data_IF_043726351438
#
_entry.id   IF_043726351438
#
_cell.length_a   1.000
_cell.length_b   1.000
_cell.length_c   1.000
_cell.angle_alpha   90.00
_cell.angle_beta   90.00
_cell.angle_gamma   90.00
#
_symmetry.space_group_name_H-M   'P 1'
#
loop_
_entity.id
_entity.type
_entity.pdbx_description
1 polymer ?
#
# COMPACT_ATOMS: atom_id res chain seq x y z
N UNK A 1 -35.70 19.15 -2.70
CA UNK A 1 -35.21 20.72 -3.20
C UNK A 1 -33.95 20.26 -3.55
N UNK A 2 -33.48 20.83 -5.35
CA UNK A 2 -32.16 20.37 -5.46
C UNK A 2 -31.14 22.03 -5.32
N UNK A 3 -30.24 21.99 -4.70
CA UNK A 3 -29.26 22.95 -4.55
C UNK A 3 -28.94 23.57 -5.87
N UNK A 4 -29.34 24.97 -6.22
CA UNK A 4 -29.20 25.61 -7.43
C UNK A 4 -27.33 25.53 -7.29
N UNK A 5 -26.71 24.78 -7.78
CA UNK A 5 -25.28 25.50 -8.47
C UNK A 5 -25.23 26.19 -9.09
N UNK A 6 -25.31 27.68 -8.67
CA UNK A 6 -24.76 29.24 -8.93
C UNK A 6 -23.46 29.45 -8.15
N UNK A 7 -22.05 29.03 -9.00
CA UNK A 7 -21.36 29.32 -8.68
C UNK A 7 -20.37 29.58 -10.41
N UNK A 8 -20.35 29.98 -11.55
CA UNK A 8 -19.48 29.46 -12.62
C UNK A 8 -18.04 29.51 -12.44
N UNK A 9 -17.88 28.03 -12.18
CA UNK A 9 -16.89 27.66 -12.56
C UNK A 9 -16.83 26.68 -14.23
N UNK A 10 -15.77 27.38 -15.02
CA UNK A 10 -15.66 27.13 -16.58
C UNK A 10 -16.16 25.35 -16.52
N UNK A 11 -16.64 24.74 -16.83
CA UNK A 11 -16.46 23.14 -17.49
C UNK A 11 -15.15 22.93 -18.12
N UNK A 12 -14.08 22.61 -16.76
CA UNK A 12 -12.74 22.37 -17.47
C UNK A 12 -12.60 20.90 -18.14
N UNK A 13 -13.05 20.85 -19.28
CA UNK A 13 -13.03 19.56 -20.96
C UNK A 13 -11.75 18.83 -20.16
N UNK A 14 -12.13 17.54 -19.81
CA UNK A 14 -10.57 16.53 -20.36
C UNK A 14 -9.68 16.77 -21.20
N UNK A 15 -8.33 17.24 -20.85
CA UNK A 15 -7.30 17.74 -21.48
C UNK A 15 -6.58 16.62 -22.13
N UNK A 16 -7.54 15.00 -22.31
CA UNK A 16 -6.51 14.30 -22.56
C UNK A 16 -5.35 13.44 -21.45
N UNK A 17 -4.65 12.55 -21.47
CA UNK A 17 -3.82 12.05 -20.58
C UNK A 17 -2.56 12.15 -21.94
N UNK A 18 -1.44 13.15 -21.62
CA UNK A 18 -0.49 13.36 -22.15
C UNK A 18 0.50 11.83 -22.33
N UNK A 19 0.19 11.02 -23.24
CA UNK A 19 1.22 9.78 -23.65
C UNK A 19 2.35 10.41 -24.49
N UNK A 20 2.33 10.95 -25.21
CA UNK A 20 2.68 12.06 -26.01
C UNK A 20 4.26 12.99 -25.28
N UNK A 21 4.11 12.87 -24.20
CA UNK A 21 4.24 13.84 -23.22
C UNK A 21 6.14 13.56 -23.69
N UNK A 22 7.07 14.34 -24.21
CA UNK A 22 8.22 13.75 -24.39
C UNK A 22 9.29 13.39 -23.50
N UNK A 23 10.40 12.42 -23.22
CA UNK A 23 11.46 12.41 -22.45
C UNK A 23 12.20 14.04 -23.28
N UNK A 24 12.78 14.08 -22.19
CA UNK A 24 13.69 15.60 -22.47
C UNK A 24 15.34 15.17 -22.42
N UNK A 25 16.33 15.54 -22.63
CA UNK A 25 17.35 14.73 -22.68
C UNK A 25 17.84 14.29 -20.99
N UNK A 26 17.59 15.58 -20.53
CA UNK A 26 17.82 15.72 -18.67
C UNK A 26 16.73 14.53 -17.74
N UNK A 27 15.67 13.96 -18.65
CA UNK A 27 15.17 12.44 -18.01
C UNK A 27 15.63 11.34 -18.17
N UNK A 28 16.39 11.38 -19.76
CA UNK A 28 16.94 10.22 -19.50
C UNK A 28 18.52 9.99 -19.19
N UNK A 29 19.06 10.84 -19.16
CA UNK A 29 20.31 11.56 -19.03
C UNK A 29 20.67 12.79 -17.71
N UNK A 30 19.99 12.55 -16.77
CA UNK A 30 20.72 13.68 -15.58
C UNK A 30 21.44 13.78 -15.27
N UNK A 31 21.49 15.04 -15.70
CA UNK A 31 23.37 15.87 -16.21
C UNK A 31 23.70 16.15 -14.23
N UNK A 32 24.98 16.34 -14.22
CA UNK A 32 25.31 15.97 -13.20
C UNK A 32 25.55 17.39 -12.25
N UNK A 33 24.48 18.19 -12.56
CA UNK A 33 24.21 19.44 -11.81
C UNK A 33 24.04 19.16 -10.46
N UNK A 34 23.73 20.28 -10.07
CA UNK A 34 24.14 20.06 -8.46
C UNK A 34 22.20 19.77 -8.07
N UNK A 35 22.37 18.97 -6.96
CA UNK A 35 21.25 18.36 -6.77
C UNK A 35 19.91 19.26 -6.86
N UNK A 36 20.19 21.00 -6.41
CA UNK A 36 19.59 21.95 -6.45
C UNK A 36 18.13 22.20 -7.48
N UNK A 37 19.15 22.38 -8.83
CA UNK A 37 18.55 22.43 -10.18
C UNK A 37 17.78 21.39 -10.64
N UNK A 38 18.12 20.52 -10.07
CA UNK A 38 17.46 18.90 -10.45
C UNK A 38 16.12 18.49 -9.97
N UNK A 39 15.67 19.20 -8.82
CA UNK A 39 14.59 19.28 -7.73
C UNK A 39 13.43 20.51 -8.56
N UNK A 40 14.06 21.35 -9.21
CA UNK A 40 13.52 22.36 -9.19
C UNK A 40 12.57 22.21 -10.98
N UNK A 41 12.80 21.32 -11.66
CA UNK A 41 12.68 20.97 -12.73
C UNK A 41 11.04 19.74 -12.51
N UNK A 42 10.22 19.50 -13.60
CA UNK A 42 9.38 18.49 -13.42
C UNK A 42 9.77 17.19 -14.08
N UNK A 43 9.74 16.12 -13.85
CA UNK A 43 10.12 14.97 -14.18
C UNK A 43 8.82 14.60 -15.41
N UNK A 44 9.36 13.90 -16.46
CA UNK A 44 8.10 13.42 -17.41
C UNK A 44 6.59 12.98 -16.94
N UNK A 45 6.82 12.26 -15.42
CA UNK A 45 6.06 11.66 -15.36
C UNK A 45 5.09 12.76 -14.74
N UNK A 46 5.38 13.51 -13.65
CA UNK A 46 4.93 15.22 -13.10
C UNK A 46 4.60 16.03 -14.23
N UNK A 47 4.92 16.50 -15.26
CA UNK A 47 4.67 16.82 -16.30
C UNK A 47 3.24 16.44 -16.51
N UNK A 48 3.44 15.22 -16.78
CA UNK A 48 1.86 14.33 -17.45
C UNK A 48 0.70 15.08 -16.08
N UNK A 49 0.91 14.75 -15.35
CA UNK A 49 0.09 14.71 -14.04
C UNK A 49 -0.02 16.58 -13.70
N UNK A 50 0.96 17.48 -13.82
CA UNK A 50 0.49 18.97 -14.24
C UNK A 50 -0.30 19.04 -15.23
N UNK A 51 -0.22 18.64 -16.32
CA UNK A 51 -1.03 19.06 -17.45
C UNK A 51 -3.15 18.54 -16.91
N UNK A 52 -2.71 17.58 -16.50
CA UNK A 52 -4.61 17.23 -15.81
C UNK A 52 -5.01 17.45 -14.65
N UNK A 53 -3.97 18.39 -13.98
CA UNK A 53 -4.62 18.80 -13.18
C UNK A 53 -5.38 20.42 -12.96
N UNK A 54 -5.76 20.96 -13.55
CA UNK A 54 -6.65 21.63 -13.25
C UNK A 54 -8.14 21.28 -14.07
N UNK A 55 -8.19 20.03 -14.67
CA UNK A 55 -9.35 19.18 -14.80
C UNK A 55 -9.47 18.04 -13.24
N UNK A 56 -8.83 17.79 -12.91
CA UNK A 56 -8.96 17.14 -11.63
C UNK A 56 -9.54 17.59 -10.34
N UNK A 57 -8.74 19.51 -10.02
CA UNK A 57 -9.62 20.49 -9.22
C UNK A 57 -10.79 20.46 -10.03
N UNK A 58 -11.24 20.38 -11.04
CA UNK A 58 -12.90 20.77 -11.47
C UNK A 58 -13.68 19.63 -11.23
N UNK A 59 -12.95 18.55 -11.25
CA UNK A 59 -13.52 17.17 -10.44
C UNK A 59 -13.40 17.16 -8.83
N UNK A 60 -13.17 17.94 -7.80
CA UNK A 60 -12.94 18.39 -6.76
C UNK A 60 -11.66 17.82 -6.04
N UNK A 61 -10.61 17.35 -6.57
CA UNK A 61 -9.90 16.76 -6.47
C UNK A 61 -7.95 17.53 -6.46
N UNK A 62 -7.41 17.99 -5.26
CA UNK A 62 -6.08 19.15 -5.39
C UNK A 62 -5.00 17.87 -5.47
N UNK A 63 -4.15 18.25 -6.59
CA UNK A 63 -2.80 17.53 -6.10
C UNK A 63 -1.96 18.67 -5.27
N UNK A 64 -0.82 18.04 -4.79
CA UNK A 64 0.38 18.62 -4.33
C UNK A 64 1.10 19.67 -5.08
N UNK A 65 1.33 21.26 -4.24
CA UNK A 65 1.48 22.10 -4.75
C UNK A 65 2.52 22.30 -6.23
N UNK A 66 3.57 21.21 -6.17
CA UNK A 66 4.31 20.56 -7.62
C UNK A 66 4.18 20.60 -8.56
N UNK A 67 2.19 20.11 -8.76
CA UNK A 67 1.74 19.86 -9.67
C UNK A 67 0.36 21.04 -9.91
N UNK A 68 1.09 21.88 -9.84
CA UNK A 68 0.05 23.08 -10.06
C UNK A 68 0.40 23.71 -10.69
N UNK A 69 -0.53 24.47 -11.97
CA UNK A 69 0.16 25.18 -13.23
C UNK A 69 0.77 26.78 -12.60
N UNK A 70 1.81 27.11 -12.88
CA UNK A 70 3.18 28.01 -12.38
C UNK A 70 3.42 28.11 -11.53
N UNK A 71 3.78 26.23 -11.08
CA UNK A 71 4.37 26.24 -9.50
C UNK A 71 6.09 27.26 -9.56
N UNK A 72 6.27 27.41 -8.70
CA UNK A 72 7.53 27.76 -7.90
C UNK A 72 7.95 27.30 -7.02
N UNK A 73 9.44 26.68 -7.04
CA UNK A 73 9.64 25.84 -5.87
C UNK A 73 9.51 26.83 -4.50
N UNK A 74 9.32 26.10 -2.88
CA UNK A 74 9.11 26.66 -2.14
C UNK A 74 10.60 26.92 -1.29
N UNK A 75 11.54 26.29 -2.05
CA UNK A 75 13.01 26.97 -1.73
C UNK A 75 14.27 27.54 -2.42
N UNK A 76 12.74 28.94 -2.54
CA UNK A 76 14.27 29.92 -2.99
C UNK A 76 15.46 31.17 -2.22
N UNK A 77 16.28 30.99 -2.86
CA UNK A 77 17.21 31.70 -2.52
C UNK A 77 16.77 32.65 -1.36
N UNK A 78 17.07 32.94 -0.48
CA UNK A 78 16.84 34.32 0.17
C UNK A 78 17.87 35.15 -0.30
N UNK A 79 17.19 36.51 -0.08
CA UNK A 79 17.87 37.69 -0.52
C UNK A 79 19.06 38.02 0.54
N UNK A 80 20.13 37.73 0.48
CA UNK A 80 20.68 37.93 2.55
C UNK A 80 21.47 36.34 2.28
N UNK A 81 21.94 35.50 1.22
CA UNK A 81 22.84 34.31 1.38
C UNK A 81 22.85 33.33 2.32
N UNK A 82 21.50 32.77 2.64
CA UNK A 82 21.18 31.81 3.06
C UNK A 82 21.02 30.43 2.25
N UNK A 83 21.63 29.01 3.32
CA UNK A 83 21.92 28.17 2.78
C UNK A 83 20.21 27.65 1.81
N UNK A 84 19.99 27.28 0.40
CA UNK A 84 19.05 26.82 0.38
C UNK A 84 18.45 25.66 1.36
N UNK A 85 17.33 25.65 2.14
CA UNK A 85 16.86 24.24 2.60
C UNK A 85 16.18 23.91 1.86
N UNK A 86 16.37 22.45 1.32
CA UNK A 86 15.41 21.29 0.15
C UNK A 86 15.01 20.96 0.98
N UNK A 87 15.99 19.98 2.33
CA UNK A 87 15.70 19.02 2.41
C UNK A 87 14.27 18.85 3.29
N UNK A 88 13.86 19.64 3.72
CA UNK A 88 12.92 19.40 4.42
C UNK A 88 10.98 20.21 3.93
N UNK A 89 11.54 20.32 2.37
CA UNK A 89 10.11 20.95 1.87
C UNK A 89 9.73 19.59 1.12
N UNK A 90 8.18 19.89 0.89
CA UNK A 90 7.22 18.51 0.24
C UNK A 90 8.05 18.67 -0.92
N UNK A 91 7.28 19.48 -1.93
CA UNK A 91 7.49 20.39 -3.34
C UNK A 91 8.75 20.24 -3.45
N UNK A 92 9.78 19.71 -2.87
CA UNK A 92 11.49 19.26 -3.13
C UNK A 92 11.08 17.69 -3.27
N UNK A 93 10.43 16.67 -3.34
CA UNK A 93 10.12 15.28 -3.35
C UNK A 93 9.52 14.86 -4.93
N UNK A 94 10.49 14.61 -5.88
CA UNK A 94 9.74 14.38 -6.78
C UNK A 94 9.51 12.59 -6.77
N UNK A 95 8.54 12.97 -7.99
CA UNK A 95 7.11 12.01 -7.96
C UNK A 95 8.01 10.96 -9.18
N UNK A 96 8.79 10.02 -8.92
CA UNK A 96 9.55 9.39 -9.82
C UNK A 96 9.62 7.76 -9.54
N UNK A 97 8.58 7.40 -8.44
CA UNK A 97 8.50 5.86 -8.13
C UNK A 97 8.26 5.23 -8.71
N UNK A 98 8.08 3.47 -9.26
CA UNK A 98 7.91 2.84 -10.23
C UNK A 98 6.51 2.57 -10.63
N UNK A 99 5.61 3.31 -9.59
CA UNK A 99 4.08 3.37 -9.83
C UNK A 99 3.57 4.96 -10.19
N UNK A 100 4.78 5.99 -10.55
CA UNK A 100 4.28 7.35 -10.54
C UNK A 100 3.27 7.49 -11.80
N UNK A 101 3.65 6.54 -12.80
CA UNK A 101 2.97 7.00 -13.93
C UNK A 101 1.05 6.69 -14.03
N UNK A 102 1.41 5.72 -12.55
CA UNK A 102 -0.84 5.52 -12.65
C UNK A 102 -1.06 5.45 -11.03
N UNK A 103 0.09 5.87 -10.32
CA UNK A 103 -0.98 6.71 -9.07
C UNK A 103 -0.27 7.88 -8.34
N UNK A 104 -0.81 9.01 -7.62
CA UNK A 104 -0.18 10.45 -7.23
C UNK A 104 -1.34 10.19 -5.94
N UNK A 105 -1.22 10.73 -4.73
CA UNK A 105 -1.44 11.40 -3.81
C UNK A 105 -2.45 13.06 -4.19
N UNK A 106 -3.65 13.02 -3.16
CA UNK A 106 -4.56 14.32 -4.15
C UNK A 106 -5.20 14.78 -1.97
N UNK A 107 -5.85 15.65 -2.25
CA UNK A 107 -6.74 15.96 -1.27
C UNK A 107 -8.03 16.57 -1.74
N UNK A 108 -9.49 15.42 -1.78
CA UNK A 108 -10.29 15.39 -1.75
C UNK A 108 -10.86 17.30 -1.33
N UNK A 109 -11.28 18.34 -2.40
CA UNK A 109 -11.76 19.68 -1.50
C UNK A 109 -12.83 19.60 -0.78
N UNK A 110 -13.88 18.75 -1.03
CA UNK A 110 -15.27 19.24 -0.41
C UNK A 110 -14.77 18.29 0.89
N UNK A 111 -13.82 17.78 1.71
CA UNK A 111 -13.49 17.58 2.98
C UNK A 111 -12.37 17.58 3.95
N UNK A 112 -11.30 17.59 3.02
CA UNK A 112 -9.92 17.61 2.79
C UNK A 112 -9.27 16.17 3.26
N UNK A 113 -9.89 15.18 2.64
CA UNK A 113 -9.31 13.80 3.32
C UNK A 113 -8.32 13.81 2.16
N UNK A 114 -7.16 13.14 2.70
CA UNK A 114 -5.91 12.61 2.30
C UNK A 114 -6.52 11.39 1.38
N UNK A 115 -6.25 11.53 -0.21
CA UNK A 115 -6.41 10.05 -1.05
C UNK A 115 -5.21 9.58 -1.67
N UNK A 116 -5.60 8.79 -2.62
CA UNK A 116 -4.76 7.95 -3.30
C UNK A 116 -5.62 8.08 -4.72
N UNK A 117 -4.89 8.79 -5.76
CA UNK A 117 -5.70 8.52 -7.10
C UNK A 117 -4.88 7.32 -8.16
N UNK A 118 -5.47 6.31 -8.27
CA UNK A 118 -4.92 5.12 -9.95
C UNK A 118 -5.46 5.36 -10.62
N UNK A 119 -5.12 5.97 -11.72
CA UNK A 119 -5.27 6.22 -13.13
C UNK A 119 -5.52 4.69 -13.86
N UNK A 120 -6.49 4.34 -14.54
CA UNK A 120 -6.21 3.12 -15.34
C UNK A 120 -6.77 3.71 -16.35
N UNK A 121 -6.34 3.11 -17.89
CA UNK A 121 -5.94 3.58 -19.17
C UNK A 121 -7.14 3.05 -19.54
N UNK A 122 -8.25 3.14 -19.18
CA UNK A 122 -9.85 2.82 -20.33
C UNK A 122 -10.69 3.41 -19.75
N UNK A 123 -11.72 3.37 -20.18
CA UNK A 123 -13.21 3.18 -19.77
C UNK A 123 -13.57 2.86 -18.55
N UNK A 124 -14.39 4.10 -17.50
CA UNK A 124 -14.71 3.46 -16.34
C UNK A 124 -15.47 1.30 -16.51
N UNK A 125 -16.40 1.84 -17.45
CA UNK A 125 -17.48 0.53 -18.19
C UNK A 125 -16.06 -0.57 -18.42
N UNK A 126 -15.30 -0.51 -19.13
CA UNK A 126 -14.08 -1.51 -19.54
C UNK A 126 -13.40 -1.94 -18.48
N UNK A 127 -13.41 -1.70 -17.48
CA UNK A 127 -12.24 -1.76 -16.12
C UNK A 127 -12.86 -2.80 -15.63
N UNK A 128 -12.48 -4.52 -15.42
CA UNK A 128 -12.45 -5.30 -14.66
C UNK A 128 -12.09 -4.73 -13.02
N UNK A 129 -10.43 -4.17 -13.11
CA UNK A 129 -10.33 -3.50 -11.89
C UNK A 129 -11.26 -2.71 -11.42
N UNK A 130 -11.35 -2.18 -11.56
CA UNK A 130 -12.99 -1.04 -10.82
C UNK A 130 -13.96 -1.71 -10.78
N UNK A 131 -14.86 -2.78 -11.47
CA UNK A 131 -15.99 -3.12 -11.56
C UNK A 131 -15.69 -4.50 -10.15
N UNK A 132 -14.47 -4.86 -9.74
CA UNK A 132 -13.88 -6.16 -8.57
C UNK A 132 -13.91 -4.89 -7.43
N UNK A 133 -13.36 -3.80 -7.43
CA UNK A 133 -13.00 -3.05 -6.42
C UNK A 133 -14.66 -2.43 -5.97
N UNK A 134 -15.44 -1.93 -6.69
CA UNK A 134 -16.48 -1.43 -6.54
C UNK A 134 -17.32 -2.52 -6.55
N UNK A 135 -17.26 -3.71 -6.71
CA UNK A 135 -18.25 -5.13 -5.56
C UNK A 135 -17.63 -5.22 -4.58
N UNK A 136 -16.52 -5.05 -4.10
CA UNK A 136 -15.91 -5.41 -2.75
C UNK A 136 -16.50 -3.99 -1.78
N UNK A 137 -16.84 -2.63 -2.61
CA UNK A 137 -16.77 -1.69 -2.14
C UNK A 137 -18.54 -1.77 -1.70
N UNK A 138 -19.37 -1.84 -2.16
CA UNK A 138 -20.59 -2.30 -2.28
C UNK A 138 -21.02 -2.50 -0.50
N UNK A 139 -22.40 -1.84 0.21
CA UNK A 139 -22.64 -1.68 1.53
C UNK A 139 -22.38 -2.91 2.19
N UNK A 140 -23.18 -4.47 1.56
CA UNK A 140 -22.73 -5.47 1.98
C UNK A 140 -21.43 -5.54 2.23
N UNK A 141 -20.96 -5.64 0.90
CA UNK A 141 -19.75 -6.38 1.47
C UNK A 141 -18.72 -5.89 2.55
N UNK A 142 -19.08 -4.20 2.16
CA UNK A 142 -17.83 -2.88 3.51
C UNK A 142 -18.78 -3.60 4.85
N UNK A 143 -19.94 -3.98 5.40
CA UNK A 143 -19.88 -4.29 6.48
C UNK A 143 -19.60 -5.56 7.35
N UNK A 144 -18.75 -6.49 6.27
CA UNK A 144 -18.40 -7.66 6.54
C UNK A 144 -16.84 -7.64 6.96
N UNK A 145 -16.61 -7.36 8.39
CA UNK A 145 -15.29 -7.17 9.32
C UNK A 145 -14.26 -7.65 8.35
N UNK A 146 -14.47 -8.80 7.80
CA UNK A 146 -13.52 -9.97 6.72
C UNK A 146 -13.01 -9.11 5.43
N UNK A 147 -13.69 -8.40 5.08
CA UNK A 147 -13.39 -7.52 3.44
C UNK A 147 -12.09 -6.61 4.13
N UNK A 148 -11.15 -7.45 3.64
CA UNK A 148 -9.47 -6.60 3.64
C UNK A 148 -9.58 -6.01 2.25
N UNK A 149 -10.40 -5.68 1.44
CA UNK A 149 -10.45 -5.19 0.70
C UNK A 149 -10.45 -3.24 0.40
N UNK A 150 -9.60 -2.78 -0.25
CA UNK A 150 -8.95 -1.30 -0.35
C UNK A 150 -11.03 -0.44 -0.78
N UNK A 151 -10.89 0.26 0.05
CA UNK A 151 -12.59 0.53 -0.38
C UNK A 151 -12.53 1.64 -1.43
N UNK A 152 -13.51 1.57 -2.21
CA UNK A 152 -13.64 3.09 -2.89
C UNK A 152 -14.27 4.18 -2.75
N UNK A 153 -13.84 4.89 -2.68
CA UNK A 153 -13.83 5.73 -2.12
C UNK A 153 -14.85 7.17 -3.04
N UNK A 154 -14.33 7.40 -4.38
CA UNK A 154 -15.40 7.63 -5.58
C UNK A 154 -14.46 7.28 -6.83
N UNK A 155 -14.78 7.99 -8.34
CA UNK A 155 -14.68 7.38 -9.40
C UNK A 155 -14.96 8.70 -10.18
N UNK A 156 -13.68 9.04 -10.60
CA UNK A 156 -13.30 10.15 -11.41
C UNK A 156 -13.30 9.16 -13.18
N UNK A 157 -14.77 10.04 -13.84
CA UNK A 157 -14.63 9.60 -14.90
C UNK A 157 -13.88 10.88 -15.97
N UNK A 158 -13.31 9.91 -17.27
CA UNK A 158 -12.69 10.91 -18.29
C UNK A 158 -13.29 9.83 -19.85
N UNK A 159 -13.36 10.20 -20.78
CA UNK A 159 -13.79 9.92 -22.01
C UNK A 159 -13.24 8.44 -22.33
N UNK A 160 -11.47 8.27 -21.69
CA UNK A 160 -10.47 7.06 -22.24
C UNK A 160 -10.07 6.77 -20.82
N UNK A 161 -10.47 7.26 -19.65
CA UNK A 161 -9.65 6.93 -18.50
C UNK A 161 -10.58 7.30 -17.46
N UNK A 162 -10.12 6.36 -16.80
CA UNK A 162 -10.79 5.75 -15.33
C UNK A 162 -9.83 6.62 -14.08
N UNK A 163 -10.17 7.06 -12.72
CA UNK A 163 -9.56 7.61 -11.44
C UNK A 163 -9.98 6.88 -10.12
N UNK A 164 -9.26 5.72 -9.83
CA UNK A 164 -9.96 5.10 -8.32
C UNK A 164 -9.92 6.22 -7.57
N UNK A 165 -10.12 6.70 -6.67
CA UNK A 165 -9.99 7.64 -5.48
C UNK A 165 -10.39 6.32 -4.28
N UNK A 166 -8.97 6.12 -3.88
CA UNK A 166 -9.21 5.33 -2.78
C UNK A 166 -8.08 5.94 -1.56
N UNK A 167 -8.65 5.39 -0.24
CA UNK A 167 -7.53 5.75 1.25
C UNK A 167 -5.91 6.27 1.14
N UNK A 168 -5.49 6.88 1.22
CA UNK A 168 -4.20 7.34 1.47
C UNK A 168 -3.46 6.38 2.80
N UNK A 169 -3.50 5.20 2.34
CA UNK A 169 -2.74 4.44 2.76
C UNK A 169 -1.17 3.91 3.14
N UNK A 170 -0.63 3.22 3.99
CA UNK A 170 1.11 3.52 4.01
C UNK A 170 1.18 1.93 3.26
N UNK A 171 2.41 2.09 2.49
CA UNK A 171 3.37 0.71 2.55
C UNK A 171 3.91 0.18 3.55
N UNK A 172 3.91 -1.55 3.28
CA UNK A 172 4.70 -1.94 4.65
C UNK A 172 6.24 -2.34 3.82
N UNK A 173 6.79 -1.73 2.78
CA UNK A 173 8.35 -1.69 2.50
C UNK A 173 8.89 -1.09 2.54
N UNK A 174 8.61 0.16 3.69
CA UNK A 174 9.30 0.87 3.94
C UNK A 174 10.01 0.56 5.61
N UNK A 175 11.35 1.26 5.49
CA UNK A 175 12.15 0.83 7.10
C UNK A 175 11.62 1.59 8.12
N UNK A 176 10.90 2.06 8.31
CA UNK A 176 10.23 2.88 9.51
C UNK A 176 8.20 2.45 9.61
N UNK A 177 8.26 1.89 10.63
CA UNK A 177 7.01 1.00 11.36
C UNK A 177 7.67 -0.18 10.88
N UNK A 178 8.45 -0.60 11.19
CA UNK A 178 8.69 -2.30 11.16
C UNK A 178 8.22 -2.60 12.49
N UNK A 179 7.89 -4.25 12.47
CA UNK A 179 7.20 -4.83 13.56
C UNK A 179 7.94 -4.98 15.21
N UNK A 180 7.48 -4.32 15.68
CA UNK A 180 8.01 -4.04 17.41
C UNK A 180 7.66 -5.12 18.34
N UNK A 181 6.41 -5.95 18.01
CA UNK A 181 6.11 -7.39 18.48
C UNK A 181 5.27 -8.38 17.54
N UNK A 182 5.60 -9.54 18.28
CA UNK A 182 5.39 -11.33 17.94
C UNK A 182 3.86 -11.00 17.18
N UNK A 183 2.76 -10.11 18.40
CA UNK A 183 1.43 -9.86 18.37
C UNK A 183 1.41 -9.17 16.84
N UNK A 184 2.23 -7.83 16.26
CA UNK A 184 2.04 -7.10 15.30
C UNK A 184 2.07 -7.98 13.79
N UNK A 185 3.42 -9.25 13.73
CA UNK A 185 3.43 -9.65 12.82
C UNK A 185 2.58 -10.94 12.58
N UNK A 186 1.56 -11.47 13.90
CA UNK A 186 0.49 -12.25 13.57
C UNK A 186 -0.85 -11.33 13.58
N UNK A 187 -0.94 -10.19 13.75
CA UNK A 187 -2.02 -9.29 13.38
C UNK A 187 -2.33 -9.50 11.68
N UNK A 188 -0.73 -9.42 11.23
CA UNK A 188 -0.78 -8.87 9.58
C UNK A 188 -1.26 -9.89 9.15
N UNK A 189 -0.39 -11.30 9.47
CA UNK A 189 -0.86 -12.60 8.72
C UNK A 189 -2.08 -12.72 8.83
N UNK A 190 -2.70 -12.60 10.10
CA UNK A 190 -4.37 -12.94 10.22
C UNK A 190 -5.52 -12.17 9.17
N UNK A 191 -5.20 -11.07 9.30
CA UNK A 191 -6.00 -10.19 8.66
C UNK A 191 -5.84 -10.43 7.16
N UNK A 192 -5.05 -10.26 6.52
CA UNK A 192 -4.43 -10.89 5.55
C UNK A 192 -5.18 -12.09 5.04
N UNK A 193 -4.93 -12.73 5.83
CA UNK A 193 -5.37 -14.27 5.87
C UNK A 193 -7.20 -14.00 5.72
N UNK A 194 -7.25 -13.87 6.41
CA UNK A 194 -8.94 -13.91 6.81
C UNK A 194 -9.79 -12.90 5.59
N UNK A 195 -8.71 -12.01 4.83
CA UNK A 195 -9.21 -11.18 3.63
C UNK A 195 -9.02 -11.45 2.91
N UNK A 196 -7.98 -12.36 2.36
CA UNK A 196 -7.79 -13.41 1.35
C UNK A 196 -8.63 -14.57 1.35
N UNK A 197 -9.51 -15.48 2.65
CA UNK A 197 -10.07 -16.01 2.42
C UNK A 197 -11.83 -15.75 2.15
N UNK A 198 -12.13 -14.48 2.90
CA UNK A 198 -13.47 -14.01 2.21
C UNK A 198 -13.22 -13.19 0.60
N UNK A 199 -12.20 -13.28 0.08
CA UNK A 199 -12.13 -12.69 -1.39
C UNK A 199 -12.76 -14.34 -2.05
N UNK A 200 -12.20 -15.44 -1.66
CA UNK A 200 -12.03 -16.76 -2.54
C UNK A 200 -13.65 -17.39 -1.84
N UNK A 201 -14.18 -17.12 -0.56
CA UNK A 201 -15.58 -17.41 -0.62
C UNK A 201 -16.49 -16.77 -1.66
N UNK A 202 -16.22 -15.19 -1.95
CA UNK A 202 -16.45 -14.58 -3.29
C UNK A 202 -16.23 -14.80 -4.37
N UNK A 203 -15.36 -15.77 -5.18
CA UNK A 203 -14.81 -16.69 -5.41
C UNK A 203 -13.83 -15.76 -6.15
N UNK A 204 -13.38 -14.81 -5.90
CA UNK A 204 -12.25 -13.25 -6.24
C UNK A 204 -10.83 -14.56 -6.10
N UNK A 205 -10.05 -14.76 -7.34
CA UNK A 205 -8.81 -14.72 -7.02
C UNK A 205 -7.71 -13.35 -7.56
N UNK A 206 -7.48 -12.93 -6.59
CA UNK A 206 -6.01 -11.87 -6.42
C UNK A 206 -5.30 -11.64 -7.71
N UNK A 207 -4.64 -13.04 -7.54
CA UNK A 207 -3.72 -13.30 -8.95
C UNK A 207 -2.16 -12.49 -8.80
N UNK A 208 -1.84 -11.53 -7.77
CA UNK A 208 -0.93 -11.13 -7.40
C UNK A 208 -0.53 -10.21 -6.03
N UNK A 209 -0.99 -11.51 -5.28
CA UNK A 209 -0.18 -10.87 -3.84
C UNK A 209 1.41 -10.87 -3.52
N UNK A 210 1.45 -9.57 -2.98
CA UNK A 210 2.67 -9.46 -2.78
C UNK A 210 2.40 -8.59 -1.64
N UNK A 211 4.09 -7.75 -0.90
CA UNK A 211 4.28 -7.38 -0.04
C UNK A 211 3.54 -5.36 -0.59
N UNK A 212 3.88 -5.56 -1.73
CA UNK A 212 3.39 -3.84 -2.19
C UNK A 212 2.16 -4.31 -2.52
N UNK A 213 1.44 -5.22 -2.49
CA UNK A 213 -0.17 -5.34 -2.69
C UNK A 213 -0.72 -5.67 -1.04
N UNK A 214 -0.16 -5.18 0.04
CA UNK A 214 -0.64 -4.75 1.14
C UNK A 214 -0.35 -3.96 1.45
N UNK A 215 -1.41 -2.47 2.09
CA UNK A 215 -1.35 -1.87 2.89
C UNK A 215 -1.91 -1.28 4.23
N UNK A 216 -1.39 -0.46 5.42
CA UNK A 216 -1.79 -0.36 6.31
C UNK A 216 -2.50 0.74 6.53
N UNK A 217 -3.53 0.81 7.47
CA UNK A 217 -3.75 2.32 7.91
C UNK A 217 -2.91 2.39 8.76
N UNK A 218 -2.11 3.70 8.83
CA UNK A 218 -0.92 3.98 9.69
C UNK A 218 -1.29 5.55 10.33
N UNK A 219 -2.18 5.77 9.72
CA UNK A 219 -2.19 7.46 10.04
C UNK A 219 -2.44 7.70 12.16
N UNK A 220 -2.30 6.48 12.78
CA UNK A 220 -2.41 6.67 14.02
C UNK A 220 -1.05 6.60 14.73
N UNK A 221 -0.22 5.95 13.72
CA UNK A 221 1.04 6.12 14.44
C UNK A 221 2.20 7.24 13.69
N UNK A 222 1.72 7.73 12.45
CA UNK A 222 2.31 8.93 11.88
C UNK A 222 1.59 9.97 12.22
N UNK A 223 1.99 10.74 13.33
CA UNK A 223 0.93 11.66 13.72
C UNK A 223 1.48 13.24 13.10
N UNK A 224 2.32 12.93 12.12
CA UNK A 224 2.38 14.16 11.17
C UNK A 224 2.30 14.02 9.75
N UNK A 225 1.69 12.41 9.57
CA UNK A 225 1.31 11.88 8.62
C UNK A 225 2.95 11.19 7.56
N UNK A 226 2.65 10.76 6.25
CA UNK A 226 3.16 10.62 5.66
C UNK A 226 3.56 11.19 4.04
N UNK A 227 4.18 10.45 3.22
CA UNK A 227 4.39 11.11 1.99
C UNK A 227 4.93 9.91 0.80
N UNK A 228 4.01 10.17 0.35
CA UNK A 228 3.72 9.06 -0.86
C UNK A 228 5.16 8.50 -1.66
N UNK A 229 6.09 9.26 -2.48
CA UNK A 229 7.08 9.09 -2.70
C UNK A 229 8.50 9.04 -2.03
N UNK A 230 8.21 9.23 -0.84
CA UNK A 230 9.32 8.63 0.06
C UNK A 230 8.71 8.64 1.42
N UNK A 231 9.01 7.39 2.15
CA UNK A 231 8.34 6.60 3.23
C UNK A 231 9.18 7.00 4.25
N UNK A 232 10.26 7.94 4.05
CA UNK A 232 11.07 8.14 5.09
C UNK A 232 10.44 10.05 5.86
N UNK A 233 9.41 10.39 4.70
CA UNK A 233 9.30 11.49 4.84
C UNK A 233 7.81 11.99 5.79
N UNK A 234 7.63 12.90 6.47
CA UNK A 234 6.08 13.39 6.34
C UNK A 234 5.71 14.20 5.42
N UNK A 235 4.10 14.35 5.40
CA UNK A 235 3.25 15.11 4.57
C UNK A 235 3.79 16.29 4.04
N UNK A 236 4.75 17.25 5.21
CA UNK A 236 5.45 18.64 4.78
C UNK A 236 7.13 18.13 4.35
N UNK A 237 7.22 16.79 4.21
CA UNK A 237 8.72 16.41 3.65
C UNK A 237 9.74 16.84 4.58
N UNK A 238 9.68 16.81 5.39
CA UNK A 238 10.78 16.49 6.99
C UNK A 238 10.74 15.14 7.23
N UNK A 239 12.11 14.90 7.58
CA UNK A 239 11.98 13.36 8.51
C UNK A 239 11.46 12.96 9.30
N UNK A 240 10.81 11.71 8.78
CA UNK A 240 9.03 11.33 10.34
C UNK A 240 10.31 11.33 11.76
N UNK A 241 9.30 11.72 12.56
CA UNK A 241 9.79 11.92 13.59
C UNK A 241 8.79 11.59 14.74
N UNK A 242 8.95 10.91 16.02
CA UNK A 242 7.19 10.58 16.55
C UNK A 242 6.56 9.71 16.36
N UNK A 243 7.05 8.47 15.57
CA UNK A 243 6.33 7.22 15.01
C UNK A 243 6.26 6.37 16.34
N UNK A 244 5.00 6.03 16.36
CA UNK A 244 4.39 5.19 17.07
C UNK A 244 4.38 3.88 16.59
N UNK A 245 4.46 2.83 16.93
CA UNK A 245 4.45 1.42 17.24
C UNK A 245 2.90 0.83 16.65
N UNK A 246 2.76 -0.10 16.14
CA UNK A 246 1.13 -0.69 16.00
C UNK A 246 0.62 -1.35 17.52
N UNK A 247 1.51 -1.67 18.20
CA UNK A 247 0.98 -1.83 19.34
C UNK A 247 0.50 -0.60 20.35
N UNK A 248 1.13 0.69 20.17
CA UNK A 248 1.37 1.84 20.91
C UNK A 248 -0.61 2.33 20.82
N UNK A 249 -1.05 2.12 19.86
CA UNK A 249 -1.74 2.41 18.98
C UNK A 249 -3.81 1.96 19.28
N UNK A 250 -3.47 0.39 19.32
CA UNK A 250 -4.18 -0.67 19.73
C UNK A 250 -4.31 -1.47 18.61
N UNK A 251 -3.42 -1.50 17.40
CA UNK A 251 -3.22 -1.98 16.31
C UNK A 251 -3.74 -1.25 14.71
N UNK A 252 -3.41 -1.55 14.01
CA UNK A 252 -3.95 -0.94 12.41
C UNK A 252 -4.59 -2.38 11.63
N UNK A 253 -5.53 -1.61 10.97
CA UNK A 253 -5.85 -2.39 9.61
C UNK A 253 -5.13 -2.38 8.46
N UNK A 254 -5.20 -3.58 7.92
CA UNK A 254 -4.31 -4.21 6.78
C UNK A 254 -5.40 -4.49 5.58
N UNK A 255 -5.24 -4.00 4.81
CA UNK A 255 -5.68 -3.60 2.95
C UNK A 255 -5.07 -4.46 1.76
N UNK A 256 -5.54 -5.14 1.19
CA UNK A 256 -5.51 -6.34 0.18
C UNK A 256 -5.85 -5.16 -1.33
N UNK A 257 -4.93 -4.44 -1.93
CA UNK A 257 -4.79 -3.59 -3.32
C UNK A 257 -4.83 -4.43 -4.39
N UNK A 258 -4.78 -3.09 -5.70
CA UNK A 258 -4.30 -3.99 -6.52
C UNK A 258 -5.39 -5.11 -7.23
N UNK A 259 -6.66 -4.53 -7.53
CA UNK A 259 -6.87 -5.63 -8.20
C UNK A 259 -6.94 -6.21 -9.70
N UNK A 260 -5.55 -5.63 -10.81
CA UNK A 260 -5.61 -5.39 -11.86
C UNK A 260 -5.39 -6.54 -12.71
N UNK A 261 -4.94 -7.51 -11.98
CA UNK A 261 -4.81 -8.88 -12.13
C UNK A 261 -6.08 -9.92 -11.79
N UNK A 262 -6.73 -9.49 -10.96
CA UNK A 262 -8.06 -10.14 -10.03
C UNK A 262 -8.73 -10.76 -11.28
N UNK A 263 -9.82 -11.64 -10.99
CA UNK A 263 -10.50 -12.42 -11.39
C UNK A 263 -11.67 -12.71 -10.57
N UNK A 264 -12.75 -12.06 -10.56
CA UNK A 264 -14.07 -12.91 -10.75
C UNK A 264 -14.49 -13.77 -11.02
N UNK A 265 -15.36 -14.93 -10.23
CA UNK A 265 -15.60 -16.55 -11.00
C UNK A 265 -17.27 -16.59 -10.77
N UNK A 266 -18.25 -16.46 -11.77
CA UNK A 266 -19.53 -17.16 -11.82
C UNK A 266 -19.65 -18.35 -11.00
N UNK A 267 -20.99 -18.79 -10.42
CA UNK A 267 -20.60 -19.85 -9.84
C UNK A 267 -20.74 -21.59 -10.29
N UNK A 268 -20.71 -21.39 -11.94
CA UNK A 268 -20.69 -22.54 -13.29
C UNK A 268 -19.74 -21.98 -13.56
N UNK A 269 -18.54 -21.20 -13.42
CA UNK A 269 -17.13 -21.24 -14.13
C UNK A 269 -16.11 -22.02 -13.81
N UNK A 270 -15.37 -22.94 -14.69
CA UNK A 270 -14.41 -23.56 -14.19
C UNK A 270 -13.33 -22.85 -13.64
N UNK A 271 -12.73 -22.94 -12.29
CA UNK A 271 -11.77 -22.41 -11.62
C UNK A 271 -10.30 -23.00 -12.49
N UNK A 272 -10.03 -23.29 -13.15
CA UNK A 272 -9.05 -23.76 -13.81
C UNK A 272 -8.87 -22.58 -15.14
N UNK A 273 -7.76 -21.93 -15.51
CA UNK A 273 -7.76 -20.61 -16.01
C UNK A 273 -6.45 -21.16 -16.79
N UNK A 274 -6.59 -20.49 -18.26
CA UNK A 274 -5.55 -20.04 -18.59
C UNK A 274 -5.12 -19.24 -19.33
N UNK A 275 -4.65 -17.96 -18.28
CA UNK A 275 -4.04 -16.94 -18.46
C UNK A 275 -3.09 -16.96 -17.69
N UNK A 276 -1.69 -16.17 -18.60
CA UNK A 276 -0.40 -15.79 -18.52
C UNK A 276 -0.77 -15.66 -17.04
N UNK A 277 0.07 -15.18 -15.79
CA UNK A 277 0.28 -14.69 -14.46
C UNK A 277 1.37 -13.92 -15.27
N UNK A 278 0.67 -12.68 -14.78
CA UNK A 278 1.33 -11.41 -14.64
C UNK A 278 2.21 -11.40 -12.99
N UNK A 279 1.55 -11.93 -12.29
CA UNK A 279 1.92 -11.63 -10.59
C UNK A 279 3.40 -11.42 -10.16
N UNK A 280 3.69 -10.92 -9.02
CA UNK A 280 5.36 -10.26 -8.80
C UNK A 280 6.09 -11.50 -8.49
N UNK A 281 5.26 -12.41 -8.07
CA UNK A 281 5.88 -13.87 -7.15
C UNK A 281 5.09 -15.12 -7.94
N UNK A 282 5.74 -15.59 -8.78
CA UNK A 282 4.79 -16.67 -9.23
C UNK A 282 4.96 -18.32 -8.63
N UNK A 283 4.07 -18.70 -8.38
CA UNK A 283 3.99 -20.31 -8.23
C UNK A 283 4.25 -20.77 -9.39
N UNK A 284 5.22 -22.16 -8.92
CA UNK A 284 5.63 -23.39 -10.19
C UNK A 284 4.46 -23.34 -11.29
N UNK A 285 3.19 -23.73 -11.23
CA UNK A 285 2.25 -23.97 -11.88
C UNK A 285 2.35 -23.15 -13.11
N UNK A 286 2.48 -21.82 -12.33
CA UNK A 286 2.29 -20.77 -13.68
C UNK A 286 2.95 -19.99 -14.32
N UNK A 287 4.66 -21.00 -14.31
CA UNK A 287 5.57 -20.87 -15.26
C UNK A 287 5.93 -21.60 -16.32
N UNK A 288 6.69 -21.10 -17.20
CA UNK A 288 6.88 -21.89 -18.90
C UNK A 288 6.11 -21.59 -19.37
N UNK A 289 6.19 -21.74 -20.96
CA UNK A 289 5.82 -21.43 -21.73
C UNK A 289 4.23 -22.65 -21.82
N UNK A 290 5.04 -23.43 -21.77
CA UNK A 290 3.99 -24.50 -22.12
C UNK A 290 3.25 -25.25 -20.86
N UNK A 291 2.70 -24.21 -20.02
CA UNK A 291 2.27 -24.30 -18.32
C UNK A 291 0.77 -24.76 -18.76
N UNK A 292 0.51 -25.89 -18.01
CA UNK A 292 -1.44 -26.22 -18.10
C UNK A 292 -2.19 -25.17 -17.39
N UNK A 293 -3.42 -25.42 -17.53
CA UNK A 293 -4.58 -24.41 -17.25
C UNK A 293 -4.00 -24.74 -15.55
N UNK A 294 -4.51 -23.64 -14.90
CA UNK A 294 -4.42 -24.03 -13.29
C UNK A 294 -5.61 -23.19 -12.42
N UNK A 295 -5.52 -23.87 -11.13
CA UNK A 295 -6.32 -23.00 -9.85
C UNK A 295 -5.47 -21.92 -9.42
N UNK A 296 -6.40 -20.77 -10.06
CA UNK A 296 -5.63 -19.03 -9.22
C UNK A 296 -5.52 -18.98 -8.02
N UNK A 297 -7.21 -19.64 -7.11
CA UNK A 297 -7.04 -19.84 -5.48
C UNK A 297 -5.94 -20.57 -4.85
N UNK A 298 -5.39 -21.91 -5.73
CA UNK A 298 -4.02 -21.93 -5.18
C UNK A 298 -2.79 -21.56 -5.42
N UNK A 299 -2.66 -21.10 -6.71
CA UNK A 299 -1.32 -19.71 -6.75
C UNK A 299 -1.20 -18.99 -5.70
N UNK A 300 -2.97 -18.01 -5.41
CA UNK A 300 -2.35 -17.32 -4.36
C UNK A 300 -2.55 -17.71 -3.00
N UNK A 301 -2.59 -18.70 -2.34
CA UNK A 301 -2.00 -19.64 -1.43
C UNK A 301 -0.61 -19.67 -1.62
N UNK A 302 -0.09 -20.21 -2.76
CA UNK A 302 1.39 -20.13 -3.01
C UNK A 302 2.19 -18.45 -2.83
N UNK A 303 1.73 -18.05 -3.39
CA UNK A 303 1.77 -16.16 -3.75
C UNK A 303 1.80 -15.89 -2.52
N UNK A 304 0.67 -15.86 -1.25
CA UNK A 304 0.41 -15.14 -0.05
C UNK A 304 1.59 -15.66 1.09
N UNK A 305 2.18 -17.19 0.89
CA UNK A 305 2.98 -17.91 1.53
C UNK A 305 4.78 -17.63 1.50
N UNK A 306 4.76 -17.66 0.31
CA UNK A 306 6.33 -16.39 -0.23
C UNK A 306 6.02 -15.20 0.24
N UNK A 307 5.00 -14.62 0.33
CA UNK A 307 4.99 -13.36 0.66
C UNK A 307 5.74 -13.33 2.43
N UNK A 308 4.89 -14.10 2.67
CA UNK A 308 4.86 -14.05 4.47
C UNK A 308 6.79 -14.85 4.51
N UNK A 309 7.02 -16.10 3.82
CA UNK A 309 7.73 -16.48 4.05
C UNK A 309 9.10 -14.70 4.14
N UNK A 310 9.67 -13.92 3.09
CA UNK A 310 10.01 -12.68 2.59
C UNK A 310 10.61 -12.21 3.92
N UNK A 311 8.75 -11.53 4.10
CA UNK A 311 8.79 -10.29 5.05
C UNK A 311 8.24 -10.69 6.47
N UNK A 312 8.06 -11.91 6.83
CA UNK A 312 8.09 -12.39 8.12
C UNK A 312 9.76 -13.33 8.91
N UNK A 313 9.56 -14.40 8.33
CA UNK A 313 11.05 -15.43 8.22
C UNK A 313 11.93 -15.05 7.97
N UNK A 314 12.23 -14.70 7.02
CA UNK A 314 13.55 -13.98 6.56
C UNK A 314 13.56 -12.70 7.22
N UNK A 315 12.54 -11.86 6.79
CA UNK A 315 12.32 -10.30 7.80
C UNK A 315 12.93 -10.18 9.13
N UNK A 316 12.98 -11.28 10.22
CA UNK A 316 13.20 -11.18 11.28
C UNK A 316 13.20 -12.78 11.82
N UNK A 317 14.63 -12.97 10.92
CA UNK A 317 15.00 -14.47 11.43
C UNK A 317 15.26 -15.02 13.08
N UNK A 318 14.40 -16.00 13.58
CA UNK A 318 14.82 -16.24 14.54
C UNK A 318 12.91 -15.90 15.75
N UNK A 319 12.48 -15.34 15.32
CA UNK A 319 10.94 -14.42 15.63
C UNK A 319 9.46 -15.27 14.84
N UNK A 320 9.98 -15.71 13.69
CA UNK A 320 8.48 -16.00 13.06
C UNK A 320 8.88 -17.29 12.65
N UNK A 321 9.34 -18.74 13.42
CA UNK A 321 10.30 -19.84 12.86
C UNK A 321 9.09 -20.61 13.44
N UNK A 322 7.75 -20.61 13.95
CA UNK A 322 7.23 -21.33 14.47
C UNK A 322 5.79 -21.07 13.20
N UNK A 323 5.91 -19.87 12.63
CA UNK A 323 4.68 -20.31 11.41
C UNK A 323 5.65 -20.79 9.96
N UNK A 324 6.80 -21.44 10.27
CA UNK A 324 7.10 -21.86 8.96
C UNK A 324 6.43 -22.94 8.48
N UNK A 325 6.36 -23.84 9.53
CA UNK A 325 4.88 -25.37 9.06
C UNK A 325 4.12 -24.94 8.00
N UNK A 326 2.96 -23.66 8.61
CA UNK A 326 2.29 -23.75 7.87
C UNK A 326 2.84 -22.56 6.55
N UNK A 327 3.90 -21.87 6.40
CA UNK A 327 3.79 -21.22 5.26
C UNK A 327 4.57 -22.54 4.04
N UNK A 328 5.21 -23.19 5.00
CA UNK A 328 5.77 -24.47 3.92
C UNK A 328 4.76 -25.18 3.35
N UNK A 329 3.37 -25.61 4.01
CA UNK A 329 2.46 -25.85 3.82
C UNK A 329 2.08 -25.36 2.43
N UNK A 330 1.74 -24.08 2.74
CA UNK A 330 1.03 -23.05 1.68
C UNK A 330 1.96 -22.80 0.29
N UNK A 331 3.24 -23.36 0.76
CA UNK A 331 4.15 -22.74 -0.10
C UNK A 331 5.04 -24.32 -1.06
N UNK A 332 4.18 -25.45 -0.76
CA UNK A 332 3.77 -26.45 -1.43
C UNK A 332 4.26 -26.38 -2.89
N UNK A 333 5.27 -27.43 -3.88
CA UNK A 333 5.57 -27.40 -5.14
C UNK A 333 4.25 -27.73 -6.53
N UNK A 334 3.17 -29.31 -5.39
CA UNK A 334 2.17 -29.55 -5.64
C UNK A 334 0.85 -28.33 -5.60
N UNK A 335 0.30 -27.73 -6.31
CA UNK A 335 -0.96 -27.34 -5.99
C UNK A 335 -1.93 -27.68 -5.20
N UNK A 336 -2.20 -28.83 -5.17
CA UNK A 336 -3.23 -29.94 -4.53
C UNK A 336 -2.84 -29.71 -3.20
N UNK A 337 -1.53 -30.23 -3.26
CA UNK A 337 -1.01 -30.47 -1.39
C UNK A 337 -1.21 -28.95 -0.80
N UNK A 338 -1.43 -27.82 -1.34
CA UNK A 338 -1.41 -26.70 -0.38
C UNK A 338 -2.84 -26.03 -0.14
N UNK A 339 -2.81 -25.75 1.08
CA UNK A 339 -4.26 -25.53 1.77
C UNK A 339 -5.19 -24.59 1.18
N UNK A 340 -6.38 -24.52 1.15
CA UNK A 340 -7.37 -23.73 1.16
C UNK A 340 -7.00 -22.56 1.90
N UNK A 341 -7.18 -21.24 2.16
CA UNK A 341 -6.68 -20.29 2.72
C UNK A 341 -7.76 -19.97 3.78
N UNK A 342 -9.27 -20.89 4.33
CA UNK A 342 -10.11 -21.25 5.03
C UNK A 342 -9.13 -22.17 6.13
N UNK A 343 -8.63 -23.23 5.20
CA UNK A 343 -7.68 -24.30 6.29
C UNK A 343 -6.10 -23.54 6.65
N UNK A 344 -5.54 -22.73 5.84
CA UNK A 344 -4.46 -21.83 6.26
C UNK A 344 -5.05 -21.07 7.67
N UNK A 345 -5.80 -20.61 7.80
CA UNK A 345 -6.67 -19.67 8.85
C UNK A 345 -6.44 -20.73 10.03
N UNK A 346 -7.23 -21.97 10.01
CA UNK A 346 -7.40 -22.84 11.13
C UNK A 346 -5.84 -22.89 11.90
N UNK A 347 -4.85 -23.54 10.80
CA UNK A 347 -3.76 -24.11 11.10
C UNK A 347 -2.76 -22.54 11.62
N UNK A 348 -3.00 -21.54 11.41
CA UNK A 348 -2.48 -20.39 11.95
C UNK A 348 -3.21 -19.98 13.58
N UNK A 349 -4.56 -20.00 13.70
CA UNK A 349 -5.70 -20.28 14.97
C UNK A 349 -4.60 -21.03 15.36
N UNK A 350 -4.66 -22.33 15.56
CA UNK A 350 -3.74 -23.18 15.90
C UNK A 350 -2.37 -22.79 16.29
N UNK A 351 -1.62 -22.69 15.80
CA UNK A 351 -0.06 -21.69 16.34
C UNK A 351 -0.42 -21.01 16.98
N UNK A 352 -0.99 -19.59 16.92
CA UNK A 352 -1.21 -18.51 17.56
C UNK A 352 -2.32 -18.80 19.18
N UNK A 353 -3.09 -19.79 19.38
CA UNK A 353 -3.31 -20.56 20.56
C UNK A 353 -2.52 -21.22 21.79
N UNK A 354 -0.83 -21.17 20.68
CA UNK A 354 -0.06 -21.82 21.52
C UNK A 354 0.74 -20.61 22.47
N UNK A 355 0.33 -19.68 22.07
CA UNK A 355 1.08 -18.13 22.90
C UNK A 355 0.25 -17.25 23.96
N UNK A 356 0.66 -17.22 24.78
CA UNK A 356 0.11 -16.62 25.46
C UNK A 356 0.21 -14.84 25.28
N UNK A 357 -0.54 -14.14 26.12
CA UNK A 357 -0.84 -12.58 25.52
C UNK A 357 0.62 -11.47 25.91
N UNK A 358 1.45 -12.57 26.64
CA UNK A 358 2.93 -12.05 27.12
C UNK A 358 4.12 -12.52 26.28
N UNK A 359 3.74 -13.68 25.83
CA UNK A 359 4.54 -14.07 24.50
C UNK A 359 4.39 -13.33 23.39
N UNK A 360 2.97 -13.09 22.89
CA UNK A 360 2.86 -12.35 22.24
C UNK A 360 3.50 -10.51 21.82
N UNK A 361 3.39 -10.09 23.26
CA UNK A 361 4.16 -8.92 23.26
C UNK A 361 5.55 -8.83 23.17
N UNK A 362 6.34 -10.03 23.06
CA UNK A 362 7.67 -9.95 23.15
C UNK A 362 8.28 -9.53 21.45
N UNK A 363 9.62 -8.83 22.26
CA UNK A 363 10.03 -7.75 21.43
C UNK A 363 10.82 -8.90 19.99
N UNK A 364 10.60 -7.73 18.86
CA UNK A 364 10.99 -8.56 17.22
C UNK A 364 12.40 -7.77 16.89
N UNK A 365 12.78 -8.08 16.24
CA UNK A 365 13.85 -7.14 15.44
C UNK A 365 14.23 -7.64 14.12
N UNK A 366 14.41 -7.06 13.01
CA UNK A 366 14.53 -7.37 12.36
C UNK A 366 15.61 -7.55 11.25
N UNK A 367 16.02 -8.75 11.16
CA UNK A 367 17.28 -9.34 10.32
C UNK A 367 18.77 -8.22 9.90
N UNK A 368 17.75 -7.50 9.74
CA UNK A 368 18.81 -6.17 8.81
C UNK A 368 19.45 -4.97 10.31
N UNK A 369 18.98 -5.16 10.94
CA UNK A 369 19.71 -4.66 12.41
C UNK A 369 20.80 -4.88 12.79
N UNK A 370 21.50 -3.78 13.15
CA UNK A 370 22.84 -4.12 13.97
C UNK A 370 22.71 -4.96 15.06
N UNK A 371 23.97 -5.68 14.87
CA UNK A 371 24.29 -6.38 16.20
C UNK A 371 23.96 -5.62 17.68
N UNK A 372 23.48 -6.10 18.85
CA UNK A 372 23.58 -5.39 19.95
C UNK A 372 24.19 -6.11 20.50
N UNK A 373 25.45 -5.61 21.05
CA UNK A 373 25.78 -6.16 22.90
C UNK A 373 24.96 -6.41 23.98
N UNK A 374 25.34 -7.43 24.42
CA UNK A 374 24.58 -8.72 25.29
C UNK A 374 23.84 -7.21 26.58
N UNK A 375 25.02 -6.56 26.96
CA UNK A 375 24.85 -5.59 27.50
C UNK A 375 23.06 -4.33 27.07
N UNK A 376 23.33 -4.08 26.04
CA UNK A 376 22.47 -3.61 25.23
C UNK A 376 21.25 -4.33 24.63
N UNK A 377 21.20 -5.18 24.62
CA UNK A 377 20.15 -6.66 24.45
C UNK A 377 19.36 -6.19 25.53
N UNK A 378 19.74 -6.49 26.96
CA UNK A 378 19.39 -6.43 28.50
C UNK A 378 18.75 -5.28 28.34
N UNK A 379 19.18 -3.99 28.21
CA UNK A 379 18.81 -2.64 28.38
C UNK A 379 17.21 -2.34 27.38
N UNK A 380 17.29 -2.62 26.39
CA UNK A 380 16.76 -2.88 25.75
C UNK A 380 15.45 -3.34 25.26
N UNK A 381 15.71 -4.17 26.32
CA UNK A 381 14.81 -5.50 26.54
C UNK A 381 13.89 -5.32 27.65
N UNK A 382 14.23 -4.72 28.80
CA UNK A 382 13.87 -4.40 29.55
C UNK A 382 13.06 -2.97 29.81
N UNK A 383 13.44 -2.09 28.58
CA UNK A 383 13.21 -0.60 28.27
C UNK A 383 11.85 -1.07 27.89
N UNK A 384 11.51 -2.51 26.93
CA UNK A 384 10.55 -2.73 25.89
C UNK A 384 9.40 -3.00 27.23
N UNK A 385 9.77 -4.13 27.61
CA UNK A 385 8.64 -4.92 29.10
C UNK A 385 8.31 -3.15 29.58
N UNK A 386 8.77 -2.56 30.10
CA UNK A 386 8.65 -1.27 30.68
C UNK A 386 7.13 -0.54 30.00
N UNK A 387 7.59 -0.69 28.81
CA UNK A 387 6.57 0.13 27.40
C UNK A 387 5.20 -0.37 27.86
N UNK A 388 5.66 -1.76 27.68
CA UNK A 388 4.37 -2.52 27.31
C UNK A 388 3.63 -2.54 28.61
N UNK A 389 4.37 -2.32 29.86
CA UNK A 389 3.63 -2.49 30.86
C UNK A 389 2.68 -0.97 31.48
N UNK A 390 3.10 -0.05 30.45
CA UNK A 390 2.96 1.35 30.57
C UNK A 390 1.37 0.90 29.95
N UNK A 391 1.73 0.31 28.61
CA UNK A 391 0.73 0.69 27.70
C UNK A 391 -0.75 -0.36 28.01
N UNK A 392 -0.36 -1.34 29.01
CA UNK A 392 -1.46 -2.33 29.25
C UNK A 392 -2.22 -1.51 30.82
N UNK A 393 -1.24 -0.90 31.32
CA UNK A 393 -2.16 0.02 32.42
C UNK A 393 -2.73 1.52 31.93
N UNK A 394 -2.34 2.04 30.86
CA UNK A 394 -3.02 3.22 30.23
C UNK A 394 -4.79 2.89 29.48
N UNK A 395 -4.59 1.58 28.87
CA UNK A 395 -5.54 1.04 28.25
C UNK A 395 -6.27 -0.16 29.06
N UNK A 396 -6.28 -0.35 30.38
CA UNK A 396 -7.27 -0.79 31.35
C UNK A 396 -8.52 -0.03 31.51
N UNK A 397 -9.50 -0.12 31.17
CA UNK A 397 -10.80 0.01 30.93
C UNK A 397 -10.84 -0.25 32.50
N UNK A 398 -11.41 0.40 33.38
CA UNK A 398 -11.78 0.34 34.69
C UNK A 398 -13.35 0.17 34.14
#
# INVERSE_FOLDING_TARGET
MPKDRSSGEEDIVWPGWPDDEPYLEEDLNPPAVERKFDRTRLRRTERQWRKIQPWLQSQGYLLRPRFKPGWIPSWQPEAGGKEIDMDTREDSIPHENVNAATTIDAFRISDGLHVCLKRIPCRAEDSSELSITQFLSQPEQRKDARNHAVPLLDIIRAPDHCFLVLPFYRTLVSRKGRLDTVKEGFDLLYQTLEGLAYLHELRIAHRDLSAANILMDADRMFPHGFHLDNAQFDMRGRRMSKVRTRTQIGGVRYYLIDFGEAMKFGPSDSVLIDVRSKASIHAPETLGENRPPYDPFKADAYTMGETYRKILIDGYKGYFDMLAPLINDMTATDPNARPTIAEAVEQFNKIKSLYSRTALHARVRPSSSKRESALGRVFTSSWHWTRQLIFAVRNLKW
#
